data_IF_854817507855
#
_entry.id   IF_854817507855
#
_cell.length_a   1.000
_cell.length_b   1.000
_cell.length_c   1.000
_cell.angle_alpha   90.00
_cell.angle_beta   90.00
_cell.angle_gamma   90.00
#
_symmetry.space_group_name_H-M   'P 1'
#
loop_
_entity.id
_entity.type
_entity.pdbx_description
1 polymer ?
#
# COMPACT_ATOMS: atom_id res chain seq x y z
N UNK A 1 -25.34 0.40 8.29
CA UNK A 1 -24.06 0.45 9.08
C UNK A 1 -23.24 0.84 7.38
N UNK A 2 -22.20 1.92 8.52
CA UNK A 2 -21.55 2.75 7.63
C UNK A 2 -20.26 1.97 7.06
N UNK A 3 -19.96 1.95 6.04
CA UNK A 3 -18.30 1.01 5.34
C UNK A 3 -17.46 1.92 5.57
N UNK A 4 -16.13 1.81 6.62
CA UNK A 4 -15.51 2.51 6.87
C UNK A 4 -13.91 2.47 6.28
N UNK A 5 -13.66 3.49 5.38
CA UNK A 5 -12.33 3.67 4.79
C UNK A 5 -11.35 4.01 5.41
N UNK A 6 -10.38 3.06 5.63
CA UNK A 6 -9.03 3.66 6.17
C UNK A 6 -7.75 3.40 5.29
N UNK A 7 -6.54 4.50 5.57
CA UNK A 7 -5.07 4.16 4.94
C UNK A 7 -4.52 3.68 5.68
N UNK A 8 -3.62 2.72 5.33
CA UNK A 8 -2.82 2.38 6.26
C UNK A 8 -1.22 2.39 5.80
N UNK A 9 -0.58 2.75 6.66
CA UNK A 9 1.26 2.75 6.19
C UNK A 9 2.03 2.14 7.16
N UNK A 10 3.23 1.05 6.72
CA UNK A 10 3.87 0.67 7.36
C UNK A 10 5.23 0.95 6.55
N UNK A 11 5.86 1.56 7.90
CA UNK A 11 7.27 1.36 7.64
C UNK A 11 8.64 0.50 8.36
N UNK A 12 9.74 0.85 8.64
CA UNK A 12 10.87 0.21 8.36
C UNK A 12 11.89 0.09 9.83
N UNK A 13 12.12 -1.20 10.16
CA UNK A 13 12.88 -1.28 11.34
C UNK A 13 14.35 -1.56 10.58
N UNK A 14 15.38 -0.73 11.84
CA UNK A 14 16.79 -1.60 11.02
C UNK A 14 16.65 -3.09 10.90
N UNK A 15 17.64 -3.51 10.37
CA UNK A 15 17.79 -4.74 10.21
C UNK A 15 19.39 -5.10 9.71
N UNK A 16 19.63 -5.83 11.21
CA UNK A 16 21.12 -6.66 10.84
C UNK A 16 21.27 -7.72 10.24
N UNK A 17 22.09 -7.62 9.07
CA UNK A 17 22.18 -9.17 8.74
C UNK A 17 23.76 -9.88 9.22
N UNK A 18 23.54 -11.02 9.86
CA UNK A 18 24.82 -11.97 10.96
C UNK A 18 25.74 -11.81 10.18
N UNK A 19 25.82 -12.11 8.89
CA UNK A 19 26.89 -12.16 7.86
C UNK A 19 27.64 -10.92 7.42
N UNK A 20 26.80 -9.79 6.95
CA UNK A 20 27.86 -8.16 6.65
C UNK A 20 27.83 -7.53 7.14
N UNK A 21 29.02 -7.23 7.68
CA UNK A 21 29.32 -6.27 8.53
C UNK A 21 29.82 -4.67 7.66
N UNK A 22 28.73 -5.26 6.69
CA UNK A 22 28.30 -3.95 5.53
C UNK A 22 27.53 -2.85 6.86
N UNK A 23 27.87 -2.27 7.27
CA UNK A 23 26.65 -0.64 7.25
C UNK A 23 26.67 -0.51 5.92
N UNK A 24 25.69 -0.10 5.37
CA UNK A 24 24.64 0.03 4.41
C UNK A 24 23.94 1.61 5.52
N UNK A 25 24.41 2.62 5.42
CA UNK A 25 23.68 3.86 5.73
C UNK A 25 22.36 4.02 4.42
N UNK A 26 21.43 3.92 5.02
CA UNK A 26 20.55 4.51 4.55
C UNK A 26 19.40 3.78 3.50
N UNK A 27 19.05 2.66 2.94
CA UNK A 27 18.03 1.65 2.12
C UNK A 27 17.83 0.66 2.90
N UNK A 28 17.01 0.56 4.00
CA UNK A 28 16.42 -0.45 3.86
C UNK A 28 15.47 -0.79 3.59
N UNK A 29 16.05 -2.18 2.53
CA UNK A 29 14.56 -2.66 1.25
C UNK A 29 13.83 -3.60 2.37
N UNK A 30 12.67 -3.35 2.46
CA UNK A 30 11.57 -4.61 2.91
C UNK A 30 11.43 -5.34 1.77
N UNK A 31 11.42 -5.51 0.35
CA UNK A 31 11.49 -5.74 -0.80
C UNK A 31 12.92 -5.98 -1.48
N UNK A 32 13.40 -7.01 -1.20
CA UNK A 32 14.84 -7.02 -2.36
C UNK A 32 14.75 -7.24 -3.24
N UNK A 33 14.05 -8.41 -3.76
CA UNK A 33 13.66 -9.23 -4.74
C UNK A 33 12.05 -8.87 -5.71
N UNK A 34 11.92 -8.38 -6.54
CA UNK A 34 10.87 -8.94 -7.44
C UNK A 34 9.84 -9.93 -6.60
N UNK A 35 10.73 -11.29 -6.71
CA UNK A 35 10.00 -12.48 -6.11
C UNK A 35 9.65 -12.13 -4.27
N UNK A 36 10.23 -11.33 -3.64
CA UNK A 36 9.58 -10.84 -2.55
C UNK A 36 8.21 -10.14 -2.26
N UNK A 37 8.00 -9.17 -3.40
CA UNK A 37 7.39 -8.52 -3.90
C UNK A 37 5.61 -9.43 -4.13
N UNK A 38 5.87 -10.08 -4.77
CA UNK A 38 5.30 -11.54 -5.06
C UNK A 38 4.38 -11.77 -4.32
N UNK A 39 5.55 -12.53 -3.16
CA UNK A 39 4.65 -13.20 -2.06
C UNK A 39 4.60 -12.47 -0.47
N UNK A 40 4.33 -11.07 -0.92
CA UNK A 40 3.82 -10.16 0.01
C UNK A 40 2.67 -10.67 -0.63
N UNK A 41 2.00 -10.14 -1.82
CA UNK A 41 1.13 -9.82 -2.78
C UNK A 41 -0.14 -11.44 -2.49
N UNK A 42 0.74 -12.44 -2.36
CA UNK A 42 0.16 -13.82 -1.73
C UNK A 42 -0.49 -13.58 -0.51
N UNK A 43 0.31 -13.13 0.06
CA UNK A 43 -0.20 -12.81 1.58
C UNK A 43 -1.33 -11.64 1.90
N UNK A 44 -1.56 -10.72 1.05
CA UNK A 44 -2.59 -9.83 1.34
C UNK A 44 -3.66 -10.51 0.53
N UNK A 45 -3.59 -11.22 -0.49
CA UNK A 45 -5.13 -12.41 -0.89
C UNK A 45 -5.85 -13.24 -0.05
N UNK A 46 -4.51 -13.96 0.99
CA UNK A 46 -4.65 -14.94 1.65
C UNK A 46 -5.41 -13.94 3.40
N UNK A 47 -4.81 -13.22 3.67
CA UNK A 47 -5.32 -12.70 4.73
C UNK A 47 -6.43 -11.11 5.05
N UNK A 48 -5.96 -10.65 3.90
CA UNK A 48 -6.64 -9.13 3.81
C UNK A 48 -8.12 -9.19 3.48
N UNK A 49 -7.72 -9.68 1.71
CA UNK A 49 -9.16 -9.41 1.18
C UNK A 49 -10.32 -10.32 2.04
N UNK A 50 -10.31 -10.85 2.95
CA UNK A 50 -11.55 -11.83 3.60
C UNK A 50 -12.36 -10.47 4.28
N UNK A 51 -11.53 -9.76 5.03
CA UNK A 51 -11.82 -8.62 5.99
C UNK A 51 -12.19 -7.18 5.62
N UNK A 52 -11.56 -6.84 3.85
CA UNK A 52 -11.90 -5.74 3.31
C UNK A 52 -11.85 -5.59 1.97
N UNK A 53 -12.39 -4.66 1.40
CA UNK A 53 -12.10 -4.43 -0.07
C UNK A 53 -11.04 -3.59 -0.25
N UNK A 54 -9.74 -4.16 -0.64
CA UNK A 54 -8.85 -2.78 -1.20
C UNK A 54 -9.10 -2.37 -2.91
N UNK A 55 -8.77 -0.99 -1.91
CA UNK A 55 -9.38 -0.25 -3.07
C UNK A 55 -8.27 0.79 -3.94
N UNK A 56 -7.01 0.83 -2.96
CA UNK A 56 -5.80 1.35 -3.81
C UNK A 56 -4.49 0.50 -3.16
N UNK A 57 -3.35 0.29 -3.51
CA UNK A 57 -1.90 -0.37 -2.66
C UNK A 57 -0.84 0.55 -3.94
N UNK A 58 0.12 0.75 -3.10
CA UNK A 58 1.13 0.49 -3.46
C UNK A 58 2.55 0.39 -2.74
N UNK A 59 3.54 -0.58 -3.17
CA UNK A 59 3.97 -1.54 -2.81
C UNK A 59 6.33 -0.84 -2.58
N UNK A 60 5.80 0.15 -1.86
CA UNK A 60 7.55 0.06 -1.73
C UNK A 60 8.82 0.00 -1.51
N UNK A 61 9.85 -0.20 -1.96
CA UNK A 61 10.74 -0.58 -1.46
C UNK A 61 11.18 -1.05 -0.35
N UNK A 62 10.45 0.18 0.96
CA UNK A 62 11.13 -0.04 2.29
C UNK A 62 9.40 0.61 2.77
N UNK A 63 8.37 0.48 2.48
CA UNK A 63 6.79 0.32 3.20
C UNK A 63 5.81 0.00 2.04
N UNK A 64 4.47 0.28 2.46
CA UNK A 64 3.57 0.21 1.70
C UNK A 64 2.40 1.07 2.04
N UNK A 65 1.26 1.45 1.28
CA UNK A 65 0.44 2.06 1.65
C UNK A 65 -0.64 1.40 1.05
N UNK A 66 -1.33 1.38 2.17
CA UNK A 66 -2.95 1.13 1.26
C UNK A 66 -4.26 1.46 1.78
N UNK A 67 -5.12 1.46 0.78
CA UNK A 67 -6.44 1.99 0.72
C UNK A 67 -7.34 0.86 0.87
N UNK A 68 -8.01 0.78 2.09
CA UNK A 68 -9.23 -0.15 2.50
C UNK A 68 -10.55 0.17 2.46
N UNK A 69 -11.59 -0.06 2.19
CA UNK A 69 -12.67 -0.25 2.79
C UNK A 69 -13.29 -1.30 3.82
N UNK A 70 -13.78 -1.25 5.00
CA UNK A 70 -13.94 -2.59 5.70
C UNK A 70 -15.28 -3.26 5.49
N UNK A 71 -15.87 -4.49 5.45
CA UNK A 71 -16.45 -5.19 4.91
C UNK A 71 -17.85 -4.67 6.18
N UNK A 72 -18.70 -4.98 5.99
CA UNK A 72 -19.87 -4.89 6.78
C UNK A 72 -19.75 -5.67 7.77
N UNK A 73 -20.39 -5.54 8.64
CA UNK A 73 -19.78 -6.02 10.65
C UNK A 73 -18.51 -6.52 11.20
N UNK A 74 -17.41 -6.30 10.46
CA UNK A 74 -16.30 -6.65 10.63
C UNK A 74 -15.80 -5.60 11.48
N UNK A 75 -15.30 -5.98 12.96
CA UNK A 75 -14.37 -5.21 13.50
C UNK A 75 -12.99 -4.94 13.22
N UNK A 76 -12.63 -3.25 13.75
CA UNK A 76 -11.22 -2.89 13.50
C UNK A 76 -10.13 -3.93 13.71
N UNK A 77 -10.35 -4.42 14.82
CA UNK A 77 -9.16 -6.12 15.07
C UNK A 77 -9.35 -6.89 14.27
N UNK A 78 -9.72 -7.13 13.61
CA UNK A 78 -10.21 -8.36 11.98
C UNK A 78 -9.10 -7.94 11.23
N UNK A 79 -8.81 -6.53 10.59
CA UNK A 79 -8.04 -6.12 9.76
C UNK A 79 -6.68 -5.80 10.62
N UNK A 80 -6.76 -4.98 11.78
CA UNK A 80 -5.00 -5.30 12.64
C UNK A 80 -4.69 -6.61 13.07
N UNK A 81 -5.27 -7.58 13.41
CA UNK A 81 -4.92 -8.78 13.05
C UNK A 81 -4.59 -9.45 11.72
N UNK A 82 -5.35 -9.38 11.10
CA UNK A 82 -5.02 -9.56 9.47
C UNK A 82 -3.53 -9.34 8.96
N UNK A 83 -3.36 -7.88 9.00
CA UNK A 83 -2.09 -7.04 8.84
C UNK A 83 -0.95 -7.60 9.47
N UNK A 84 -0.93 -7.96 10.75
CA UNK A 84 -0.43 -8.62 11.74
C UNK A 84 0.38 -9.87 11.22
N UNK A 85 -0.81 -10.50 10.66
CA UNK A 85 -0.22 -11.73 10.37
C UNK A 85 0.47 -11.61 9.04
N UNK A 86 -0.05 -10.73 8.36
CA UNK A 86 1.21 -10.35 6.98
C UNK A 86 2.09 -9.80 7.47
N UNK A 87 2.41 -9.32 8.15
CA UNK A 87 3.72 -8.75 8.40
C UNK A 87 4.78 -9.68 8.95
N UNK A 88 4.29 -10.33 10.42
CA UNK A 88 4.88 -11.68 11.06
C UNK A 88 5.67 -12.87 9.74
N UNK A 89 4.52 -13.37 9.04
CA UNK A 89 4.33 -13.93 8.70
C UNK A 89 5.73 -13.94 7.26
N UNK A 90 5.43 -12.87 6.61
CA UNK A 90 6.41 -12.16 5.65
C UNK A 90 7.79 -11.96 6.09
N UNK A 91 7.91 -11.03 6.57
CA UNK A 91 9.26 -11.13 7.92
C UNK A 91 9.94 -12.66 8.21
N UNK A 92 9.15 -13.89 8.70
CA UNK A 92 9.45 -14.92 8.94
C UNK A 92 10.54 -15.19 7.80
N UNK A 93 9.42 -15.17 6.63
CA UNK A 93 9.96 -15.87 5.26
C UNK A 93 11.02 -15.27 5.06
N UNK A 94 11.32 -14.09 5.01
CA UNK A 94 12.40 -13.27 4.53
C UNK A 94 13.48 -13.65 5.19
N UNK A 95 13.50 -13.26 6.39
CA UNK A 95 14.63 -13.94 7.62
C UNK A 95 15.15 -15.38 7.42
N UNK A 96 14.36 -16.66 7.05
CA UNK A 96 14.39 -17.64 6.24
C UNK A 96 15.23 -17.47 5.21
N UNK A 97 14.81 -16.80 4.17
CA UNK A 97 15.62 -16.74 3.28
C UNK A 97 16.95 -16.01 2.76
N UNK A 98 16.76 -14.78 4.18
CA UNK A 98 18.32 -14.39 4.23
C UNK A 98 19.32 -14.76 5.25
N UNK A 99 19.07 -15.87 6.05
CA UNK A 99 19.05 -15.91 7.60
C UNK A 99 19.50 -15.65 8.33
N UNK A 100 18.64 -14.53 8.09
CA UNK A 100 18.23 -13.65 9.60
C UNK A 100 17.85 -13.67 10.69
N UNK A 101 17.43 -12.25 11.48
CA UNK A 101 16.55 -12.36 12.21
C UNK A 101 16.15 -11.13 13.11
N UNK A 102 14.65 -10.82 13.43
CA UNK A 102 14.37 -9.30 14.00
C UNK A 102 13.37 -8.82 13.16
N UNK A 103 12.86 -7.71 13.18
CA UNK A 103 11.42 -7.31 12.55
C UNK A 103 12.12 -7.03 11.39
N UNK A 104 11.16 -6.69 10.11
CA UNK A 104 11.63 -5.62 8.86
C UNK A 104 10.56 -4.59 9.35
N UNK A 105 9.13 -4.75 10.20
CA UNK A 105 8.56 -3.64 10.04
C UNK A 105 8.29 -2.91 11.43
N UNK A 106 8.36 -1.66 11.56
CA UNK A 106 8.04 -1.16 12.70
C UNK A 106 7.13 -1.62 13.42
N UNK A 107 6.64 -1.24 15.13
CA UNK A 107 6.00 -2.12 15.43
C UNK A 107 4.34 -2.09 15.25
N UNK A 108 4.57 -0.31 15.21
CA UNK A 108 2.85 -0.13 14.65
C UNK A 108 2.97 0.33 13.33
N UNK A 109 1.92 -0.24 12.90
CA UNK A 109 1.31 0.07 11.42
C UNK A 109 0.27 1.29 11.72
N UNK A 110 1.00 1.78 11.25
CA UNK A 110 -0.39 3.44 11.15
C UNK A 110 -1.46 3.60 9.90
N UNK A 111 -2.59 3.75 10.84
CA UNK A 111 -4.14 3.67 10.22
C UNK A 111 -4.43 4.65 10.13
N UNK A 112 -5.38 5.90 9.29
CA UNK A 112 -5.95 6.61 9.90
C UNK A 112 -7.33 6.48 8.76
N UNK A 113 -8.40 6.66 9.68
CA UNK A 113 -9.97 6.88 9.54
C UNK A 113 -10.25 7.77 8.17
N UNK A 114 -10.29 7.32 7.55
CA UNK A 114 -11.03 8.74 6.36
C UNK A 114 -12.15 9.29 6.81
N UNK A 115 -12.38 10.48 6.62
CA UNK A 115 -13.92 11.08 7.00
C UNK A 115 -14.54 11.17 4.99
N UNK A 116 -15.18 10.50 5.16
CA UNK A 116 -17.00 9.87 3.76
C UNK A 116 -17.67 11.44 3.92
N UNK A 117 -17.82 12.16 4.63
CA UNK A 117 -18.35 13.22 4.55
C UNK A 117 -17.13 14.31 3.64
N UNK A 118 -15.98 13.97 3.57
CA UNK A 118 -15.19 14.79 2.41
C UNK A 118 -14.13 13.60 1.27
N UNK A 119 -15.31 13.59 0.38
CA UNK A 119 -14.99 12.46 -0.23
C UNK A 119 -13.95 13.04 -1.46
N UNK A 120 -13.59 14.27 -1.59
CA UNK A 120 -12.60 14.98 -2.49
C UNK A 120 -11.03 14.49 -1.86
N UNK A 121 -11.16 14.39 -0.32
CA UNK A 121 -9.96 14.15 0.44
C UNK A 121 -9.68 12.65 -0.02
N UNK A 122 -10.70 11.53 0.01
CA UNK A 122 -10.51 10.57 -0.26
C UNK A 122 -10.11 9.82 -1.32
N UNK A 123 -10.55 10.61 -2.67
CA UNK A 123 -10.04 10.85 -4.42
C UNK A 123 -8.53 11.30 -3.74
N UNK A 124 -7.77 12.56 -3.09
CA UNK A 124 -6.86 12.58 -3.01
C UNK A 124 -5.64 11.63 -2.36
N UNK A 125 -6.25 11.09 -1.39
CA UNK A 125 -5.36 9.69 -0.64
C UNK A 125 -5.48 8.72 -1.84
N UNK A 126 -6.30 8.32 -2.59
CA UNK A 126 -6.36 7.49 -3.78
C UNK A 126 -5.35 7.66 -4.87
N UNK A 127 -4.62 8.98 -5.29
CA UNK A 127 -4.60 9.29 -6.26
C UNK A 127 -2.51 9.35 -5.10
N UNK A 128 -2.53 10.14 -4.26
CA UNK A 128 -1.45 9.97 -3.67
C UNK A 128 -0.80 8.79 -3.78
N UNK A 129 -1.18 7.73 -3.03
CA UNK A 129 -0.84 6.31 -3.34
C UNK A 129 -0.23 5.98 -4.62
N UNK A 130 -1.13 6.29 -5.53
CA UNK A 130 -0.57 5.89 -6.98
C UNK A 130 0.95 6.75 -7.28
N UNK A 131 1.10 7.74 -6.97
CA UNK A 131 2.19 9.49 -6.99
C UNK A 131 3.08 8.55 -6.27
N UNK A 132 3.25 7.91 -5.48
CA UNK A 132 4.51 7.83 -4.30
C UNK A 132 5.78 7.58 -5.14
N UNK A 133 5.79 6.22 -5.80
CA UNK A 133 6.68 6.08 -6.43
C UNK A 133 7.45 7.05 -7.57
N UNK A 134 6.85 8.25 -8.70
CA UNK A 134 6.91 8.77 -8.92
C UNK A 134 7.62 10.22 -8.29
N UNK A 135 6.92 10.44 -7.16
CA UNK A 135 7.41 11.38 -5.97
C UNK A 135 8.77 11.33 -5.79
N UNK A 136 8.96 10.03 -5.53
CA UNK A 136 10.08 10.03 -4.89
C UNK A 136 11.50 9.57 -5.94
N UNK A 137 11.17 9.22 -7.33
CA UNK A 137 12.04 9.37 -8.05
C UNK A 137 12.09 7.46 -8.89
N UNK A 138 11.57 6.82 -8.62
CA UNK A 138 11.61 5.18 -8.90
C UNK A 138 11.36 4.97 -10.25
N UNK A 139 10.24 5.89 -10.67
CA UNK A 139 9.57 6.29 -11.88
C UNK A 139 9.20 7.02 -12.50
N UNK A 140 9.97 7.60 -13.68
CA UNK A 140 9.33 8.54 -14.82
C UNK A 140 7.57 8.61 -15.06
N UNK A 141 6.91 7.43 -15.09
CA UNK A 141 5.65 7.43 -15.32
C UNK A 141 5.38 6.44 -13.87
N UNK A 142 3.92 6.55 -13.59
CA UNK A 142 3.33 6.21 -12.45
C UNK A 142 3.00 4.58 -12.83
N UNK A 143 2.16 4.38 -13.87
CA UNK A 143 2.01 3.40 -14.28
C UNK A 143 2.93 2.50 -14.85
N UNK A 144 4.57 2.95 -14.52
CA UNK A 144 5.51 1.82 -14.80
C UNK A 144 6.29 1.55 -13.51
N UNK A 145 5.65 1.67 -12.59
CA UNK A 145 5.68 0.77 -11.04
C UNK A 145 4.80 -0.57 -11.05
N UNK A 146 5.38 -1.71 -10.70
CA UNK A 146 5.24 -2.96 -11.31
C UNK A 146 4.37 -2.96 -9.62
N UNK A 147 4.77 -2.42 -9.18
CA UNK A 147 4.13 -3.13 -7.35
C UNK A 147 2.80 -1.99 -7.21
N UNK A 148 2.27 -1.43 -7.46
CA UNK A 148 0.66 -0.47 -7.51
C UNK A 148 -0.04 -0.62 -8.72
N UNK A 149 -1.24 -0.67 -7.84
CA UNK A 149 -2.58 -0.87 -8.46
C UNK A 149 -3.08 -0.25 -9.33
N UNK A 150 -1.64 0.91 -9.56
CA UNK A 150 -2.23 2.43 -10.74
C UNK A 150 -2.10 1.27 -11.94
N UNK A 151 -1.90 0.22 -12.43
CA UNK A 151 -1.32 -0.64 -13.30
C UNK A 151 -2.79 -1.55 -13.42
N UNK A 152 -3.91 -1.84 -12.38
CA UNK A 152 -4.97 -2.75 -12.46
C UNK A 152 -6.15 -1.42 -13.16
N UNK A 153 -6.11 -0.08 -12.51
CA UNK A 153 -6.82 0.86 -13.00
C UNK A 153 -6.36 1.40 -14.17
N UNK A 154 -4.90 0.70 -15.19
CA UNK A 154 -5.00 1.25 -16.12
C UNK A 154 -5.10 0.02 -17.35
N UNK A 155 -5.58 -1.05 -16.47
CA UNK A 155 -5.47 -2.26 -17.90
C UNK A 155 -4.53 -2.91 -18.29
N UNK A 156 -3.06 -2.72 -17.35
CA UNK A 156 -1.83 -2.81 -17.98
C UNK A 156 -1.53 -4.38 -16.91
N UNK A 157 -2.07 -4.73 -16.50
CA UNK A 157 -2.06 -6.20 -15.82
C UNK A 157 -3.30 -7.10 -15.84
N UNK A 158 -3.44 -8.31 -15.97
CA UNK A 158 -4.63 -9.33 -15.12
C UNK A 158 -4.65 -9.25 -13.47
N UNK A 159 -3.74 -9.19 -13.15
CA UNK A 159 -3.84 -9.19 -11.35
C UNK A 159 -4.72 -7.98 -11.46
N UNK A 160 -5.80 -8.72 -10.19
CA UNK A 160 -6.99 -7.79 -10.04
C UNK A 160 -7.06 -8.00 -8.18
N UNK A 161 -6.48 -7.22 -7.64
CA UNK A 161 -6.73 -7.10 -6.14
C UNK A 161 -7.26 -6.25 -5.97
N UNK A 162 -7.70 -5.13 -6.45
CA UNK A 162 -8.38 -4.29 -5.85
C UNK A 162 -9.68 -4.28 -6.39
N UNK A 163 -10.76 -3.57 -5.31
CA UNK A 163 -12.30 -3.89 -5.64
C UNK A 163 -12.63 -2.67 -6.98
N UNK A 164 -11.87 -2.49 -7.97
CA UNK A 164 -11.90 -1.30 -9.03
C UNK A 164 -13.21 -0.70 -9.33
N UNK A 165 -14.21 -1.80 -9.20
CA UNK A 165 -15.96 -0.51 -9.34
C UNK A 165 -16.36 -0.05 -8.02
N UNK A 166 -16.00 -0.76 -7.05
CA UNK A 166 -16.17 0.19 -5.92
C UNK A 166 -15.65 1.20 -5.53
N UNK A 167 -14.39 1.68 -6.07
CA UNK A 167 -13.23 2.56 -5.68
C UNK A 167 -13.75 3.40 -6.67
N UNK A 168 -14.32 3.27 -8.26
CA UNK A 168 -14.78 4.21 -9.31
C UNK A 168 -16.05 4.78 -8.67
N UNK A 169 -17.07 4.09 -7.97
CA UNK A 169 -18.20 4.48 -7.47
C UNK A 169 -17.79 5.23 -6.62
N UNK A 170 -17.05 4.90 -5.28
CA UNK A 170 -16.54 5.77 -4.32
C UNK A 170 -15.94 7.18 -4.66
N UNK A 171 -15.01 7.41 -5.63
CA UNK A 171 -14.28 8.37 -5.96
C UNK A 171 -14.50 9.35 -7.19
N UNK A 172 -15.55 8.70 -7.67
CA UNK A 172 -15.73 8.93 -9.22
C UNK A 172 -14.74 8.95 -10.22
N UNK A 173 -13.90 8.07 -9.74
CA UNK A 173 -12.87 7.87 -10.80
C UNK A 173 -13.55 7.24 -12.61
N UNK A 174 -13.06 7.98 -13.73
CA UNK A 174 -12.91 7.46 -14.77
C UNK A 174 -12.61 6.26 -15.03
N UNK A 175 -13.33 5.65 -15.91
CA UNK A 175 -12.75 4.09 -16.80
C UNK A 175 -11.87 4.55 -18.06
N UNK A 176 -12.17 5.52 -18.53
CA UNK A 176 -11.24 5.55 -19.73
C UNK A 176 -9.73 6.17 -18.82
N UNK A 177 -8.77 4.96 -19.64
CA UNK A 177 -7.47 5.27 -18.96
C UNK A 177 -7.03 6.31 -19.31
N UNK A 178 -6.73 7.34 -20.36
CA UNK A 178 -6.32 8.83 -20.76
C UNK A 178 -6.52 9.75 -19.96
N UNK A 179 -8.14 9.80 -19.30
CA UNK A 179 -8.61 11.12 -18.66
C UNK A 179 -8.46 10.43 -16.54
N UNK A 180 -8.39 9.20 -16.61
CA UNK A 180 -7.89 8.53 -15.29
C UNK A 180 -6.60 9.05 -15.29
N UNK A 181 -5.44 8.84 -16.33
CA UNK A 181 -3.76 9.36 -16.19
C UNK A 181 -3.89 10.37 -15.98
N UNK A 182 -4.72 10.93 -17.01
CA UNK A 182 -4.97 13.09 -16.55
C UNK A 182 -4.96 13.02 -15.16
N UNK A 183 -6.14 12.58 -14.70
CA UNK A 183 -6.58 13.43 -13.12
C UNK A 183 -4.95 12.61 -12.12
N UNK A 184 -4.79 11.39 -12.42
CA UNK A 184 -3.88 11.30 -11.25
C UNK A 184 -2.47 11.63 -11.26
N UNK A 185 -2.41 12.71 -12.57
CA UNK A 185 -1.16 13.41 -12.68
C UNK A 185 -1.57 14.75 -11.94
N UNK A 186 -2.66 15.26 -11.20
CA UNK A 186 -2.47 16.37 -10.89
C UNK A 186 -1.92 16.88 -9.97
N UNK A 187 -1.44 18.15 -9.35
CA UNK A 187 -0.28 17.91 -8.49
C UNK A 187 -1.24 18.36 -7.49
N UNK A 188 -1.01 17.85 -6.05
CA UNK A 188 -1.26 17.59 -4.87
C UNK A 188 -1.10 17.81 -4.11
N UNK A 189 -1.12 19.31 -3.13
CA UNK A 189 -0.48 20.63 -2.66
C UNK A 189 0.06 19.18 -1.19
N UNK A 190 1.17 20.13 -0.78
CA UNK A 190 2.11 19.34 0.66
C UNK A 190 1.41 19.50 1.91
N UNK A 191 0.12 20.25 2.06
CA UNK A 191 -0.26 20.38 3.18
C UNK A 191 -1.25 19.43 3.17
N UNK A 192 -1.93 18.69 2.32
CA UNK A 192 -2.87 17.84 2.08
C UNK A 192 -2.42 16.87 2.41
N UNK A 193 -1.46 16.67 1.69
CA UNK A 193 -0.40 15.34 2.03
C UNK A 193 -0.08 15.37 3.17
N UNK A 194 0.64 16.37 4.09
CA UNK A 194 1.14 16.23 5.33
C UNK A 194 -0.47 15.73 6.86
N UNK A 195 -1.11 16.64 6.23
CA UNK A 195 -2.38 15.96 6.62
C UNK A 195 -3.09 14.63 6.88
N UNK A 196 -2.79 13.96 5.59
CA UNK A 196 -3.61 12.66 5.21
C UNK A 196 -2.23 11.59 5.66
N UNK A 197 -1.12 11.72 5.98
CA UNK A 197 -0.09 10.78 5.68
C UNK A 197 1.23 10.81 6.39
N UNK A 198 1.23 12.22 7.14
CA UNK A 198 1.88 12.35 8.50
C UNK A 198 1.29 11.89 9.77
N UNK A 199 2.05 10.91 9.90
CA UNK A 199 0.85 10.36 11.25
C UNK A 199 2.34 10.81 12.67
#
# INVERSE_FOLDING_TARGET
MQNVIYTLKAGYFLWLNKKSKIFMPSLFLVYFLRSNYLYFFKKIEKHLLKHCDLLAYCLMPNHFHFLIETKDNLKEESINKAIQTILSSYTQGINKQEDSTGSLFQQHTKSKLLDMNDPAYAAVCFHYIHQNPLRVGLVKRMEKWEFSSMKEYCCLTEQKLCNQDRARLLFDLPVNKEKFLMLSNQVISEDIIRSSFEF
#
